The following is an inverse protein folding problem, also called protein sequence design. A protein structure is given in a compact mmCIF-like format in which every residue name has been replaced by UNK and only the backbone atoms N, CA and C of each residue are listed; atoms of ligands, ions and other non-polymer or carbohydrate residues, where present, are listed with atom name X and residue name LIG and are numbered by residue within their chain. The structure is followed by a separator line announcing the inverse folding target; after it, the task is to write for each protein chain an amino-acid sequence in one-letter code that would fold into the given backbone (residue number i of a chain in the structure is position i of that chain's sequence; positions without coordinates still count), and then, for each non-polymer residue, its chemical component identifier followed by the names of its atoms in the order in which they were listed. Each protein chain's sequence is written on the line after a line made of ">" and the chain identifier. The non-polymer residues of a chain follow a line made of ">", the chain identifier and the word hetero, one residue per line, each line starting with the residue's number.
data_IF_118994482065
#
_entry.id   IF_118994482065
#
_cell.length_a   1.000
_cell.length_b   1.000
_cell.length_c   1.000
_cell.angle_alpha   90.00
_cell.angle_beta   90.00
_cell.angle_gamma   90.00
#
_symmetry.space_group_name_H-M   'P 1'
#
loop_
_entity.id
_entity.type
_entity.pdbx_description
1 polymer ?
#
# COMPACT_ATOMS: atom_id res chain seq x y z
N UNK A 1 10.62 4.97 -8.28
CA UNK A 1 9.21 4.99 -8.63
C UNK A 1 8.53 4.58 -9.43
N UNK A 2 8.11 3.72 -9.91
CA UNK A 2 7.55 2.66 -11.10
C UNK A 2 5.92 3.28 -11.57
N UNK A 3 5.42 3.72 -11.77
CA UNK A 3 4.07 3.99 -12.40
C UNK A 3 3.79 3.27 -13.71
N UNK A 4 2.60 1.98 -13.67
CA UNK A 4 2.01 1.82 -14.74
C UNK A 4 1.05 2.19 -15.94
N UNK A 5 0.91 1.54 -16.73
CA UNK A 5 -0.16 2.81 -17.47
C UNK A 5 -1.93 2.46 -16.77
N UNK A 6 -2.14 3.49 -17.34
CA UNK A 6 -3.79 3.97 -16.69
C UNK A 6 -4.14 4.10 -15.29
N UNK A 7 -2.89 4.88 -14.69
CA UNK A 7 -2.61 5.26 -13.29
C UNK A 7 -2.68 6.84 -13.13
N UNK A 8 -3.75 7.78 -12.40
CA UNK A 8 -3.89 9.05 -11.73
C UNK A 8 -3.27 9.29 -10.65
N UNK A 9 -2.52 10.42 -10.06
CA UNK A 9 -2.02 10.57 -9.15
C UNK A 9 -2.53 12.14 -8.69
N UNK A 10 -3.27 12.46 -7.90
CA UNK A 10 -3.73 13.04 -7.68
C UNK A 10 -3.49 14.28 -6.60
N UNK A 11 -3.84 15.60 -6.38
CA UNK A 11 -3.12 16.20 -5.50
C UNK A 11 -3.60 15.44 -3.92
N UNK A 12 -2.81 15.75 -2.95
CA UNK A 12 -3.02 14.80 -1.89
C UNK A 12 -2.36 13.77 -1.93
N UNK A 13 -2.08 12.88 -2.71
CA UNK A 13 -1.30 11.59 -2.58
C UNK A 13 -0.14 11.99 -3.25
N UNK A 14 0.71 11.62 -2.08
CA UNK A 14 2.12 11.24 -2.31
C UNK A 14 3.01 9.76 -1.70
N UNK A 15 3.68 10.07 -3.32
CA UNK A 15 4.22 8.79 -3.28
C UNK A 15 5.82 8.38 -2.74
N UNK A 16 6.56 8.26 -1.68
CA UNK A 16 7.98 7.75 -1.59
C UNK A 16 8.67 7.39 -2.69
N UNK A 17 10.29 6.98 -2.40
CA UNK A 17 10.71 6.37 -2.97
C UNK A 17 10.71 4.78 -3.27
N UNK A 18 10.75 4.41 -4.60
CA UNK A 18 10.91 3.34 -4.99
C UNK A 18 9.74 2.58 -4.51
N UNK A 19 8.33 3.31 -4.90
CA UNK A 19 6.90 2.55 -4.64
C UNK A 19 6.23 2.14 -6.29
N UNK A 20 6.04 1.16 -6.19
CA UNK A 20 5.70 0.93 -7.43
C UNK A 20 4.10 0.43 -7.72
N UNK A 21 3.57 1.14 -8.21
CA UNK A 21 2.00 1.53 -8.86
C UNK A 21 1.48 0.44 -10.55
N UNK A 22 1.05 -0.67 -9.93
CA UNK A 22 0.47 -1.74 -11.31
C UNK A 22 -0.18 -0.89 -11.99
N UNK A 23 -0.34 -1.39 -13.23
CA UNK A 23 -1.27 -0.84 -14.01
C UNK A 23 -2.95 -0.93 -13.64
N UNK A 24 -3.54 0.33 -13.96
CA UNK A 24 -5.12 0.75 -13.91
C UNK A 24 -5.26 0.59 -11.96
N UNK A 25 -4.13 0.66 -10.80
CA UNK A 25 -4.30 1.27 -9.73
C UNK A 25 -5.06 2.54 -9.42
N UNK A 26 -6.14 2.42 -8.38
CA UNK A 26 -6.83 4.02 -8.46
C UNK A 26 -6.39 4.44 -7.28
N UNK A 27 -6.48 5.54 -7.48
CA UNK A 27 -6.35 6.60 -5.95
C UNK A 27 -7.03 7.30 -5.91
N UNK A 28 -8.20 7.63 -4.65
CA UNK A 28 -9.14 8.32 -4.53
C UNK A 28 -8.79 9.56 -3.71
N UNK A 29 -9.22 10.79 -3.76
CA UNK A 29 -9.15 12.07 -3.23
C UNK A 29 -10.32 12.91 -2.74
N UNK A 30 -11.71 12.56 -2.27
CA UNK A 30 -12.31 13.03 -1.79
C UNK A 30 -13.15 11.79 -1.10
N UNK A 31 -13.12 12.39 0.06
CA UNK A 31 -13.76 11.57 0.97
C UNK A 31 -15.39 11.46 0.52
N UNK A 32 -16.28 12.17 0.10
CA UNK A 32 -17.41 12.08 -0.25
C UNK A 32 -17.86 12.56 -1.23
N UNK A 33 -17.70 12.02 -2.37
CA UNK A 33 -17.68 12.58 -3.92
C UNK A 33 -19.35 12.76 -4.32
N UNK A 34 -19.13 13.75 -4.64
CA UNK A 34 -21.06 13.85 -5.69
C UNK A 34 -20.72 14.65 -6.40
N UNK A 35 -20.93 14.62 -7.67
CA UNK A 35 -21.14 15.31 -8.92
C UNK A 35 -21.69 17.37 -8.78
N UNK A 36 -22.90 17.05 -8.05
CA UNK A 36 -23.42 18.17 -8.21
C UNK A 36 -23.45 18.92 -6.52
N UNK A 37 -22.82 18.43 -5.69
CA UNK A 37 -22.45 19.24 -4.46
C UNK A 37 -20.42 18.79 -4.05
N UNK A 38 -19.87 19.55 -5.24
CA UNK A 38 -18.53 19.73 -5.10
C UNK A 38 -18.08 19.95 -3.81
N UNK A 39 -16.68 19.62 -3.53
CA UNK A 39 -15.92 20.13 -2.89
C UNK A 39 -14.50 20.58 -3.39
N UNK A 40 -14.69 21.67 -3.37
CA UNK A 40 -13.41 22.87 -3.78
C UNK A 40 -12.06 22.85 -2.47
N UNK A 41 -11.29 22.17 -3.19
CA UNK A 41 -9.49 22.41 -2.36
C UNK A 41 -9.53 21.88 -1.03
N UNK A 42 -10.33 20.29 -0.85
CA UNK A 42 -10.46 19.74 -0.04
C UNK A 42 -10.08 18.25 -0.22
N UNK A 43 -9.18 17.97 -0.14
CA UNK A 43 -8.51 16.47 -0.25
C UNK A 43 -7.59 15.89 1.06
N UNK A 44 -8.26 14.42 1.34
CA UNK A 44 -8.22 13.70 2.31
C UNK A 44 -6.55 13.43 1.56
N UNK A 45 -5.53 13.44 2.40
CA UNK A 45 -3.68 13.34 1.79
C UNK A 45 -4.13 12.05 2.27
N UNK A 46 -3.19 10.92 1.24
CA UNK A 46 -2.94 9.71 1.11
C UNK A 46 -1.57 9.65 0.87
N UNK A 47 -0.53 8.61 1.66
CA UNK A 47 0.81 8.45 1.42
C UNK A 47 1.28 6.75 1.46
N UNK A 48 2.14 7.07 0.70
CA UNK A 48 2.08 5.68 0.04
C UNK A 48 3.93 5.64 0.62
N UNK A 49 4.20 4.86 1.48
CA UNK A 49 5.65 4.82 2.33
C UNK A 49 6.83 4.21 1.26
N UNK A 50 8.21 4.12 1.41
CA UNK A 50 9.03 3.89 0.41
C UNK A 50 8.93 1.84 0.11
N UNK A 51 8.92 1.46 -0.83
CA UNK A 51 9.25 0.62 -0.98
C UNK A 51 8.00 -0.50 -1.40
N UNK A 52 6.96 0.04 -1.20
CA UNK A 52 5.23 -0.15 -1.28
C UNK A 52 4.83 -0.19 -2.51
N UNK A 53 4.16 -1.40 -2.80
CA UNK A 53 3.95 -2.26 -3.94
C UNK A 53 2.42 -2.00 -4.07
N UNK A 54 1.57 -1.07 -5.29
CA UNK A 54 0.02 -1.42 -4.89
C UNK A 54 -0.10 -2.43 -6.48
N UNK A 55 -1.01 -3.44 -6.63
CA UNK A 55 -0.69 -4.57 -7.37
C UNK A 55 -1.64 -4.05 -8.79
N UNK A 56 -2.25 -4.24 -9.61
CA UNK A 56 -3.02 -3.70 -10.68
C UNK A 56 -4.69 -3.99 -10.31
N UNK A 57 -5.06 -2.75 -10.80
CA UNK A 57 -6.65 -2.40 -10.73
C UNK A 57 -6.61 -2.64 -8.66
N UNK A 58 -5.90 -2.22 -8.43
CA UNK A 58 -6.12 -2.34 -6.49
C UNK A 58 -6.35 -0.91 -6.21
N UNK A 59 -7.29 -0.34 -4.97
CA UNK A 59 -7.74 0.88 -5.03
C UNK A 59 -7.16 1.12 -3.82
N UNK A 60 -6.86 2.65 -3.54
CA UNK A 60 -6.42 2.86 -2.36
C UNK A 60 -7.50 4.21 -1.85
N UNK A 61 -8.27 4.20 -1.37
CA UNK A 61 -8.89 5.00 -0.44
C UNK A 61 -8.52 6.50 0.38
N UNK A 62 -8.91 7.80 0.25
CA UNK A 62 -7.70 8.63 0.16
C UNK A 62 -8.20 8.85 1.88
N UNK A 63 -6.97 9.71 2.46
CA UNK A 63 -6.93 9.67 3.91
C UNK A 63 -6.34 8.45 4.72
N UNK A 64 -5.27 7.59 4.05
CA UNK A 64 -4.82 6.33 4.39
C UNK A 64 -3.70 6.31 4.37
N UNK A 65 -2.68 6.31 4.82
CA UNK A 65 -0.99 5.62 4.98
C UNK A 65 -0.81 3.98 4.53
N UNK A 66 -0.24 4.02 3.18
CA UNK A 66 0.23 2.66 2.94
C UNK A 66 1.65 2.16 3.44
N UNK A 67 2.05 1.45 4.38
CA UNK A 67 3.63 1.15 5.16
C UNK A 67 4.26 0.84 4.51
N UNK A 68 5.61 1.12 4.55
CA UNK A 68 6.95 0.67 4.27
C UNK A 68 7.11 -0.94 3.03
N UNK A 69 7.10 -0.73 2.64
CA UNK A 69 7.36 -2.18 1.74
C UNK A 69 6.05 -3.21 1.74
N UNK A 70 5.05 -2.76 2.14
CA UNK A 70 3.68 -3.52 1.93
C UNK A 70 3.26 -3.68 0.47
N UNK A 71 2.96 -4.86 0.60
CA UNK A 71 1.78 -5.26 -0.88
C UNK A 71 0.46 -5.42 -1.19
N UNK A 72 -0.19 -4.70 -1.65
CA UNK A 72 -1.47 -4.80 -1.91
C UNK A 72 -1.77 -5.57 -3.34
N UNK A 73 -2.46 -6.60 -2.72
CA UNK A 73 -2.40 -7.60 -4.04
C UNK A 73 -3.29 -7.12 -5.34
N UNK A 74 -3.55 -7.52 -6.31
CA UNK A 74 -4.14 -7.06 -7.65
C UNK A 74 -6.03 -7.12 -6.83
N UNK A 75 -7.14 -6.07 -7.92
CA UNK A 75 -8.14 -5.92 -7.63
C UNK A 75 -8.37 -5.85 -5.83
N UNK A 76 -7.52 -5.53 -4.82
CA UNK A 76 -8.04 -5.35 -3.28
C UNK A 76 -8.32 -3.54 -3.04
N UNK A 77 -9.04 -3.23 -2.22
CA UNK A 77 -9.62 -1.73 -1.75
C UNK A 77 -9.26 -1.93 -0.45
N UNK A 78 -8.34 -0.91 -0.19
CA UNK A 78 -7.72 -0.66 0.66
C UNK A 78 -8.73 0.90 1.95
N UNK A 79 -9.02 0.26 2.46
CA UNK A 79 -10.04 1.10 3.76
C UNK A 79 -9.60 2.03 4.69
N UNK A 80 -8.42 1.27 4.79
CA UNK A 80 -7.51 1.60 6.44
C UNK A 80 -5.92 1.69 6.07
N UNK A 81 -5.62 2.16 7.26
CA UNK A 81 -3.85 2.37 7.33
C UNK A 81 -3.42 0.95 7.51
N UNK A 82 -2.28 0.90 6.16
CA UNK A 82 -1.81 -0.38 6.09
C UNK A 82 -0.02 -0.58 6.74
N UNK A 83 -0.11 -1.38 7.59
CA UNK A 83 0.83 -1.76 8.23
C UNK A 83 2.57 -1.79 7.20
N UNK A 84 3.85 -1.75 8.19
CA UNK A 84 4.92 -2.01 7.42
C UNK A 84 5.11 -3.49 6.68
N UNK A 85 5.58 -3.84 5.58
CA UNK A 85 5.22 -5.23 4.98
C UNK A 85 4.27 -6.03 5.34
N UNK A 86 2.95 -5.29 4.98
CA UNK A 86 1.91 -5.95 5.02
C UNK A 86 1.37 -6.56 3.98
N UNK A 87 1.15 -7.81 3.51
CA UNK A 87 0.30 -8.66 2.62
C UNK A 87 -0.89 -7.95 2.71
N UNK A 88 -1.60 -7.23 1.75
CA UNK A 88 -3.26 -7.14 1.90
C UNK A 88 -3.60 -7.81 0.40
N UNK A 89 -4.97 -8.18 0.85
CA UNK A 89 -5.62 -8.37 0.15
C UNK A 89 -7.55 -8.81 -0.17
N UNK A 90 -8.45 -8.28 -1.29
CA UNK A 90 -9.51 -8.19 -0.72
C UNK A 90 -10.09 -7.11 -0.95
N UNK A 91 -11.60 -7.30 -0.37
CA UNK A 91 -12.37 -5.72 -0.51
C UNK A 91 -13.49 -6.00 0.98
N UNK A 92 -13.59 -5.42 1.49
CA UNK A 92 -12.32 -4.91 1.64
C UNK A 92 -10.74 -5.03 2.42
N UNK A 93 -9.78 -4.72 1.57
CA UNK A 93 -8.54 -5.47 1.92
C UNK A 93 -8.33 -5.51 3.51
N UNK A 94 -7.71 -6.84 3.66
CA UNK A 94 -7.28 -7.35 5.17
C UNK A 94 -5.71 -7.49 5.16
N UNK A 95 -4.93 -7.95 6.60
CA UNK A 95 -3.50 -8.38 6.05
C UNK A 95 -3.87 -10.19 6.06
N UNK A 96 -3.06 -10.78 4.81
CA UNK A 96 -3.10 -11.91 5.41
C UNK A 96 -1.69 -12.55 5.38
N UNK A 97 -1.07 -11.98 5.36
CA UNK A 97 0.39 -12.11 5.84
C UNK A 97 1.32 -10.69 5.67
N UNK A 98 2.80 -11.38 5.57
CA UNK A 98 3.30 -10.53 5.58
C UNK A 98 4.77 -10.47 4.40
N UNK A 99 5.48 -9.50 4.33
CA UNK A 99 6.36 -9.68 2.87
C UNK A 99 7.84 -9.02 3.31
N UNK A 100 8.44 -9.72 2.31
CA UNK A 100 9.89 -9.37 2.51
C UNK A 100 9.99 -8.03 1.85
N UNK A 101 11.10 -7.25 1.86
CA UNK A 101 11.26 -6.11 1.05
C UNK A 101 11.77 -6.65 -0.06
N UNK A 102 12.64 -7.85 -0.49
CA UNK A 102 11.96 -8.22 -1.77
C UNK A 102 11.10 -8.62 -2.34
N UNK A 103 9.92 -8.70 -1.85
CA UNK A 103 8.56 -8.82 -2.22
C UNK A 103 8.40 -9.84 -2.53
N UNK A 104 8.99 -10.87 -1.62
CA UNK A 104 8.52 -12.58 -1.36
C UNK A 104 8.10 -12.91 -0.11
N UNK A 105 6.95 -13.14 -0.17
CA UNK A 105 5.86 -14.27 0.71
C UNK A 105 6.57 -14.45 1.67
N UNK A 106 6.56 -13.73 3.42
CA UNK A 106 6.92 -14.89 4.52
C UNK A 106 6.20 -15.57 5.07
N UNK A 107 6.90 -17.01 5.32
CA UNK A 107 6.47 -17.84 6.40
C UNK A 107 6.37 -17.76 7.59
N UNK A 108 6.00 -18.67 8.30
CA UNK A 108 5.87 -18.75 9.70
C UNK A 108 7.33 -18.20 10.45
N UNK A 109 8.69 -18.78 9.68
CA UNK A 109 10.13 -18.41 10.32
C UNK A 109 9.94 -17.03 10.30
N UNK A 110 9.59 -15.98 9.57
CA UNK A 110 9.52 -14.89 9.51
C UNK A 110 11.00 -14.70 8.52
N UNK A 111 11.59 -15.63 7.77
CA UNK A 111 12.94 -15.17 7.30
C UNK A 111 13.37 -15.85 6.11
N UNK A 112 13.46 -15.00 5.41
CA UNK A 112 13.28 -14.87 3.68
C UNK A 112 14.47 -15.39 2.86
N UNK A 113 14.07 -16.50 1.42
CA UNK A 113 15.43 -16.76 0.92
C UNK A 113 16.31 -15.76 0.54
N UNK A 114 15.95 -14.64 0.05
CA UNK A 114 16.77 -13.28 0.12
C UNK A 114 17.83 -13.07 1.08
N UNK A 115 17.73 -13.79 2.49
CA UNK A 115 19.11 -13.68 3.68
C UNK A 115 18.74 -12.66 4.36
N UNK A 116 17.35 -12.18 4.35
CA UNK A 116 16.77 -10.88 5.33
C UNK A 116 16.01 -11.80 6.34
N UNK A 117 15.77 -10.82 7.55
CA UNK A 117 15.44 -12.08 8.76
C UNK A 117 14.23 -10.57 9.16
N UNK A 118 13.28 -11.29 9.69
CA UNK A 118 12.48 -10.22 10.61
C UNK A 118 12.20 -10.43 11.88
N UNK A 119 11.09 -9.41 12.95
CA UNK A 119 10.51 -10.43 13.81
C UNK A 119 9.14 -9.82 14.20
N UNK A 120 8.57 -10.42 14.69
CA UNK A 120 7.30 -9.49 15.29
C UNK A 120 7.00 -8.95 16.59
N UNK A 121 6.76 -8.26 16.80
CA UNK A 121 6.62 -7.34 18.15
C UNK A 121 5.61 -6.30 18.06
N UNK A 122 4.42 -6.26 18.81
CA UNK A 122 3.51 -5.36 19.11
C UNK A 122 2.61 -5.66 17.78
N UNK A 123 2.09 -6.42 17.00
CA UNK A 123 1.29 -6.95 15.94
C UNK A 123 2.22 -6.43 15.23
N UNK A 124 3.25 -5.86 14.82
CA UNK A 124 4.09 -5.01 13.69
C UNK A 124 5.38 -5.84 13.50
N UNK A 125 5.89 -5.66 12.07
CA UNK A 125 6.82 -6.70 11.35
C UNK A 125 7.97 -5.49 11.53
N UNK A 126 8.74 -6.00 11.93
CA UNK A 126 10.72 -5.26 12.39
C UNK A 126 11.28 -5.91 11.62
N UNK A 127 12.35 -5.40 10.69
CA UNK A 127 13.47 -6.17 9.98
C UNK A 127 14.41 -6.35 10.99
N UNK A 128 15.48 -7.51 11.16
CA UNK A 128 16.42 -7.12 12.13
C UNK A 128 17.40 -7.35 11.44
N UNK A 129 18.78 -6.49 12.20
CA UNK A 129 19.95 -6.30 11.28
C UNK A 129 20.46 -7.96 11.31
N UNK A 130 21.05 -8.27 9.97
CA UNK A 130 21.97 -9.28 9.66
C UNK A 130 23.87 -8.95 10.44
#
# INVERSE_FOLDING_TARGET
>A
MRIQNNVSVYEGVELEDNVFCGPSCVFTNVVTPRAHFPVHGVYAKTLIKEGASLGANSTVVCGHTVGRSALIAAGAVVTKDVQDYALMAGVPARRIGWVCECGARLDASLACSCGRKYKEENGNLLAVPS
#
